data_IF_839115127722
#
_entry.id   IF_839115127722
#
_cell.length_a   1.000
_cell.length_b   1.000
_cell.length_c   1.000
_cell.angle_alpha   90.00
_cell.angle_beta   90.00
_cell.angle_gamma   90.00
#
_symmetry.space_group_name_H-M   'P 1'
#
loop_
_entity.id
_entity.type
_entity.pdbx_description
1 polymer ?
#
# COMPACT_ATOMS: atom_id res chain seq x y z
N UNK A 1 -37.41 54.80 75.37
CA UNK A 1 -37.74 54.95 74.38
C UNK A 1 -36.56 53.70 73.20
N UNK A 2 -37.49 52.18 73.57
CA UNK A 2 -36.33 51.63 72.96
C UNK A 2 -36.39 51.78 71.61
N UNK A 3 -34.98 50.86 70.68
CA UNK A 3 -34.69 51.10 69.48
C UNK A 3 -35.41 49.98 68.87
N UNK A 4 -35.55 49.65 68.01
CA UNK A 4 -36.16 48.32 67.05
C UNK A 4 -34.72 47.67 66.33
N UNK A 5 -34.37 46.65 66.60
CA UNK A 5 -33.51 46.11 65.51
C UNK A 5 -34.68 45.73 64.61
N UNK A 6 -34.18 45.48 63.19
CA UNK A 6 -34.64 44.61 61.84
C UNK A 6 -34.14 43.76 61.63
N UNK A 7 -33.97 42.42 62.00
CA UNK A 7 -33.58 41.65 61.57
C UNK A 7 -33.79 41.29 59.60
N UNK A 8 -33.23 41.40 58.77
CA UNK A 8 -33.32 41.40 57.76
C UNK A 8 -32.78 39.39 57.34
N UNK A 9 -33.84 38.68 56.63
CA UNK A 9 -33.37 37.42 56.58
C UNK A 9 -32.76 37.56 55.33
N UNK A 10 -31.70 37.02 54.70
CA UNK A 10 -30.99 36.92 53.43
C UNK A 10 -31.28 35.05 52.85
N UNK A 11 -31.72 34.54 51.99
CA UNK A 11 -31.97 33.27 51.61
C UNK A 11 -30.70 33.14 50.48
N UNK A 12 -29.73 32.28 50.93
CA UNK A 12 -29.10 32.32 49.71
C UNK A 12 -29.65 31.47 48.63
N UNK A 13 -29.54 32.24 46.84
CA UNK A 13 -29.98 31.53 45.79
C UNK A 13 -28.82 30.57 45.72
N UNK A 14 -29.24 29.18 45.67
CA UNK A 14 -28.50 28.29 44.91
C UNK A 14 -28.78 28.21 43.71
N UNK A 15 -27.53 28.34 42.67
CA UNK A 15 -27.37 28.07 41.31
C UNK A 15 -27.44 27.06 41.26
N UNK A 16 -28.16 25.90 40.30
CA UNK A 16 -28.06 24.68 39.82
C UNK A 16 -27.65 24.98 38.56
N UNK A 17 -25.84 24.85 38.14
CA UNK A 17 -25.54 24.89 36.66
C UNK A 17 -25.08 23.52 36.42
N UNK A 18 -26.27 23.01 35.48
CA UNK A 18 -26.55 22.12 34.65
C UNK A 18 -25.64 21.89 33.82
N UNK A 19 -24.56 21.34 34.19
CA UNK A 19 -23.42 20.45 33.11
C UNK A 19 -23.86 19.58 32.04
N UNK A 20 -24.32 20.17 30.99
CA UNK A 20 -25.08 19.74 29.61
C UNK A 20 -23.49 19.15 29.02
N UNK A 21 -23.06 17.62 29.04
CA UNK A 21 -22.10 16.91 28.97
C UNK A 21 -22.57 16.62 27.29
N UNK A 22 -21.91 17.69 26.45
CA UNK A 22 -22.30 17.12 24.85
C UNK A 22 -20.75 16.36 24.94
N UNK A 23 -21.87 15.09 24.97
CA UNK A 23 -20.89 13.61 23.77
C UNK A 23 -20.64 14.50 22.48
N UNK A 24 -19.71 15.08 21.61
CA UNK A 24 -19.39 15.02 20.59
C UNK A 24 -18.74 13.63 19.97
N UNK A 25 -20.11 13.07 19.54
CA UNK A 25 -19.55 11.90 19.08
C UNK A 25 -18.54 12.34 17.85
N UNK A 26 -17.41 12.13 18.35
CA UNK A 26 -16.55 11.92 17.01
C UNK A 26 -16.92 10.78 15.73
N UNK A 27 -17.18 11.55 14.88
CA UNK A 27 -17.53 10.87 13.62
C UNK A 27 -15.93 10.44 13.42
N UNK A 28 -15.69 9.10 13.51
CA UNK A 28 -14.40 8.49 12.72
C UNK A 28 -14.38 9.43 11.46
N UNK A 29 -13.45 9.79 11.10
CA UNK A 29 -13.65 10.93 9.61
C UNK A 29 -13.35 8.85 8.92
N UNK A 30 -13.31 8.52 7.89
CA UNK A 30 -13.39 7.31 7.27
C UNK A 30 -11.93 7.52 6.61
N UNK A 31 -11.36 6.97 6.92
CA UNK A 31 -9.86 6.70 7.17
C UNK A 31 -9.62 6.27 5.60
N UNK A 32 -8.86 7.51 4.83
CA UNK A 32 -8.40 7.10 3.46
C UNK A 32 -7.59 6.80 3.09
N UNK A 33 -7.39 5.66 1.73
CA UNK A 33 -6.79 4.85 1.59
C UNK A 33 -6.24 5.21 0.71
N UNK A 34 -5.05 5.94 1.02
CA UNK A 34 -4.60 6.63 -0.24
C UNK A 34 -3.15 6.36 -1.37
N UNK A 35 -3.05 5.35 -1.01
CA UNK A 35 -2.07 4.26 -1.79
C UNK A 35 -1.75 2.79 -1.58
N UNK A 36 -0.93 2.22 -2.57
CA UNK A 36 -0.88 1.20 -2.45
C UNK A 36 -0.36 0.70 -0.83
N UNK A 37 -1.18 -0.64 -0.46
CA UNK A 37 -1.12 -1.01 0.78
C UNK A 37 -1.94 -0.08 1.85
N UNK A 38 -2.54 1.33 1.61
CA UNK A 38 -3.22 2.00 2.78
C UNK A 38 -2.50 2.67 3.50
N UNK A 39 -2.39 3.52 4.55
CA UNK A 39 -1.70 4.27 5.13
C UNK A 39 -0.26 3.66 5.42
N UNK A 40 0.58 4.18 5.37
CA UNK A 40 2.15 4.02 5.07
C UNK A 40 2.45 2.75 4.35
N UNK A 41 1.44 2.26 3.88
CA UNK A 41 1.90 0.56 3.20
C UNK A 41 1.77 -0.44 4.46
N UNK A 42 1.23 -0.53 5.03
CA UNK A 42 1.30 -1.51 6.56
C UNK A 42 0.08 -2.64 6.11
N UNK A 43 -1.08 -2.23 5.35
CA UNK A 43 -2.07 -2.81 4.64
C UNK A 43 -2.89 -2.95 6.01
N UNK A 44 -3.21 -1.84 6.60
CA UNK A 44 -3.73 -2.43 8.24
C UNK A 44 -4.92 -1.13 7.92
N UNK A 45 -5.90 -1.05 8.44
CA UNK A 45 -6.91 -0.23 8.75
C UNK A 45 -7.84 -0.83 10.30
N UNK A 46 -8.72 0.16 10.64
CA UNK A 46 -9.28 -0.25 12.09
C UNK A 46 -11.33 -0.10 11.64
N UNK A 47 -11.30 -0.15 10.19
CA UNK A 47 -12.67 -0.66 9.84
C UNK A 47 -13.19 -1.99 10.69
N UNK A 48 -14.51 -0.91 11.47
CA UNK A 48 -15.26 -2.96 11.19
C UNK A 48 -15.89 -2.90 10.55
N UNK A 49 -16.98 -4.07 10.77
CA UNK A 49 -18.72 -4.41 10.09
C UNK A 49 -18.05 -5.08 8.53
N UNK A 50 -17.19 -4.82 8.47
CA UNK A 50 -16.67 -5.79 6.71
C UNK A 50 -16.97 -7.23 6.60
N UNK A 51 -17.82 -7.88 5.84
CA UNK A 51 -18.25 -8.83 5.09
C UNK A 51 -17.58 -9.76 5.56
N UNK A 52 -17.58 -11.21 6.17
CA UNK A 52 -16.37 -11.96 5.52
C UNK A 52 -16.92 -12.78 4.05
N UNK A 53 -18.28 -12.93 4.15
CA UNK A 53 -18.64 -13.59 3.11
C UNK A 53 -19.84 -12.56 2.30
N UNK A 54 -20.46 -12.73 1.34
CA UNK A 54 -21.01 -11.75 0.54
C UNK A 54 -21.66 -12.76 -0.74
N UNK A 55 -22.87 -12.27 -1.16
CA UNK A 55 -23.45 -12.84 -2.62
C UNK A 55 -23.45 -11.38 -3.46
N UNK A 56 -23.72 -11.19 -5.41
CA UNK A 56 -24.10 -10.40 -5.63
C UNK A 56 -25.19 -9.05 -5.15
N UNK A 57 -25.90 -9.63 -4.50
CA UNK A 57 -27.07 -9.28 -4.08
C UNK A 57 -26.39 -7.96 -2.47
N UNK A 58 -25.15 -8.57 -2.09
CA UNK A 58 -24.75 -7.31 -1.13
C UNK A 58 -23.82 -6.88 -1.57
N UNK A 59 -23.34 -6.39 -3.30
CA UNK A 59 -22.64 -5.41 -3.35
C UNK A 59 -23.34 -4.15 -3.51
N UNK A 60 -22.65 -3.09 -2.87
CA UNK A 60 -22.84 -1.72 -3.74
C UNK A 60 -22.75 -1.28 -4.65
N UNK A 61 -21.99 -1.75 -5.77
CA UNK A 61 -21.69 -2.09 -7.04
C UNK A 61 -20.81 -2.66 -7.55
N UNK A 62 -20.36 -3.31 -9.20
CA UNK A 62 -19.63 -3.58 -9.57
C UNK A 62 -19.52 -2.70 -10.96
N UNK A 63 -18.74 -2.24 -10.96
CA UNK A 63 -18.17 -0.78 -12.56
C UNK A 63 -16.84 -1.95 -13.29
N UNK A 64 -17.59 -2.03 -14.47
CA UNK A 64 -16.27 -2.35 -15.38
C UNK A 64 -15.45 -1.53 -15.80
N UNK A 65 -14.46 -1.72 -16.23
CA UNK A 65 -13.04 -1.12 -16.11
C UNK A 65 -12.29 -1.06 -18.01
N UNK A 66 -12.27 0.54 -18.35
CA UNK A 66 -11.72 0.47 -19.11
C UNK A 66 -10.25 -0.16 -19.01
N UNK A 67 -10.08 -1.35 -20.03
CA UNK A 67 -8.77 -2.32 -20.25
C UNK A 67 -8.53 -2.77 -18.92
N UNK A 68 -7.43 -3.43 -18.88
CA UNK A 68 -7.11 -4.48 -17.82
C UNK A 68 -5.74 -3.90 -17.35
N UNK A 69 -5.66 -4.36 -15.57
CA UNK A 69 -4.45 -4.37 -15.05
C UNK A 69 -4.11 -4.87 -13.48
N UNK A 70 -3.52 -4.05 -12.81
CA UNK A 70 -3.04 -5.00 -11.22
C UNK A 70 -3.00 -3.66 -10.26
N UNK A 71 -3.30 -2.38 -11.11
CA UNK A 71 -3.32 -1.47 -10.09
C UNK A 71 -3.90 -1.37 -8.81
N UNK A 72 -3.64 -1.25 -7.85
CA UNK A 72 -4.64 -1.74 -6.60
C UNK A 72 -5.69 0.16 -6.34
N UNK A 73 -6.68 -0.01 -5.93
CA UNK A 73 -7.25 1.36 -5.39
C UNK A 73 -6.47 2.06 -4.72
N UNK A 74 -6.78 3.41 -4.93
CA UNK A 74 -6.06 4.84 -4.09
C UNK A 74 -7.44 5.55 -4.01
N UNK A 75 -7.73 5.87 -2.78
CA UNK A 75 -9.06 6.13 -2.20
C UNK A 75 -8.77 7.60 -1.79
N UNK A 76 -9.36 9.02 -2.30
CA UNK A 76 -9.32 10.08 -1.09
C UNK A 76 -10.73 10.59 -1.14
N UNK A 77 -11.35 10.34 -0.05
CA UNK A 77 -12.56 10.80 0.02
C UNK A 77 -13.72 10.07 -1.03
N UNK A 78 -14.71 10.29 -1.71
CA UNK A 78 -15.55 9.87 -2.33
C UNK A 78 -15.15 9.72 -4.25
N UNK A 79 -13.62 9.90 -3.93
CA UNK A 79 -13.18 9.37 -5.29
C UNK A 79 -12.14 8.13 -5.36
N UNK A 80 -11.85 7.52 -5.96
CA UNK A 80 -11.18 6.03 -6.42
C UNK A 80 -10.12 6.82 -7.81
N UNK A 81 -9.24 6.14 -7.16
CA UNK A 81 -8.13 6.50 -8.63
C UNK A 81 -7.19 5.04 -9.12
N UNK A 82 -7.36 4.46 -10.31
CA UNK A 82 -6.96 3.46 -10.94
C UNK A 82 -6.20 3.65 -12.12
N UNK A 83 -4.91 2.84 -11.91
CA UNK A 83 -4.28 2.86 -13.25
C UNK A 83 -4.71 1.79 -13.78
N UNK A 84 -5.18 1.45 -15.29
CA UNK A 84 -5.57 0.21 -16.47
C UNK A 84 -4.54 0.61 -17.61
N UNK A 85 -4.65 -0.64 -18.41
CA UNK A 85 -3.94 -0.12 -19.69
C UNK A 85 -5.06 -1.33 -20.71
N UNK A 86 -4.53 -0.51 -21.87
CA UNK A 86 -4.93 -1.70 -23.48
C UNK A 86 -4.10 -2.74 -23.47
N UNK A 87 -4.61 -4.09 -23.65
CA UNK A 87 -3.83 -4.93 -23.82
C UNK A 87 -3.12 -4.96 -25.00
N UNK A 88 -3.25 -4.58 -25.71
CA UNK A 88 -2.73 -4.91 -27.38
C UNK A 88 -2.05 -3.90 -27.68
N UNK A 89 -2.42 -2.49 -27.41
CA UNK A 89 -1.35 -1.69 -28.07
C UNK A 89 -0.53 -0.77 -26.70
N UNK A 90 -0.76 -1.09 -25.67
CA UNK A 90 -0.38 -0.68 -24.58
C UNK A 90 -0.93 0.69 -24.18
N UNK A 91 -1.71 1.51 -24.45
CA UNK A 91 -2.32 2.83 -24.33
C UNK A 91 -2.82 2.78 -22.59
N UNK A 92 -2.36 3.46 -21.69
CA UNK A 92 -2.42 3.48 -20.32
C UNK A 92 -3.62 4.41 -20.21
N UNK A 93 -4.17 3.95 -18.92
CA UNK A 93 -5.70 5.10 -18.78
C UNK A 93 -5.14 5.25 -17.47
N UNK A 94 -5.55 6.05 -16.97
CA UNK A 94 -5.57 6.77 -15.71
C UNK A 94 -6.87 7.09 -15.05
N UNK A 95 -7.32 6.35 -14.55
CA UNK A 95 -8.72 6.51 -14.07
C UNK A 95 -9.37 7.10 -12.77
N UNK A 96 -10.58 7.69 -12.99
CA UNK A 96 -11.24 8.27 -11.59
C UNK A 96 -12.47 8.08 -11.26
N UNK A 97 -12.81 6.78 -10.62
CA UNK A 97 -14.32 6.65 -10.35
C UNK A 97 -15.33 7.40 -9.19
N UNK A 98 -16.39 7.46 -9.12
CA UNK A 98 -17.36 7.61 -7.92
C UNK A 98 -16.95 6.04 -7.00
N UNK A 99 -16.45 6.79 -5.45
CA UNK A 99 -16.60 5.43 -4.39
C UNK A 99 -18.01 5.16 -4.22
N UNK A 100 -18.92 6.44 -3.96
CA UNK A 100 -20.64 6.06 -4.13
C UNK A 100 -21.07 4.99 -4.83
N UNK A 101 -20.51 5.03 -6.21
CA UNK A 101 -22.05 4.25 -7.31
C UNK A 101 -20.48 3.29 -8.41
N UNK A 102 -19.45 4.22 -7.89
CA UNK A 102 -18.60 3.11 -9.12
C UNK A 102 -18.51 3.54 -10.66
N UNK A 103 -19.48 4.88 -10.88
CA UNK A 103 -19.29 5.46 -12.02
C UNK A 103 -17.75 5.47 -12.82
N UNK A 104 -17.82 5.92 -13.70
CA UNK A 104 -16.30 6.40 -14.18
C UNK A 104 -16.75 8.09 -14.10
N UNK A 105 -15.85 9.11 -13.88
CA UNK A 105 -15.68 10.26 -13.68
C UNK A 105 -14.94 10.89 -14.49
N UNK A 106 -13.96 10.34 -14.76
CA UNK A 106 -12.84 10.96 -16.08
C UNK A 106 -11.92 9.78 -16.15
N UNK A 107 -11.36 9.73 -17.45
CA UNK A 107 -10.17 8.89 -17.79
C UNK A 107 -9.22 9.92 -18.39
N UNK A 108 -7.87 9.76 -18.19
CA UNK A 108 -7.07 10.03 -19.45
C UNK A 108 -6.33 8.90 -19.62
N UNK A 109 -5.99 8.63 -21.50
CA UNK A 109 -5.63 8.10 -22.27
C UNK A 109 -3.82 8.67 -22.37
N UNK A 110 -3.35 7.44 -22.53
CA UNK A 110 -1.85 7.93 -23.03
C UNK A 110 -0.91 6.85 -24.08
N UNK A 111 -0.69 7.17 -24.75
CA UNK A 111 -0.44 6.08 -26.33
C UNK A 111 1.06 5.88 -25.25
N UNK A 112 1.14 4.35 -25.77
CA UNK A 112 2.45 4.04 -25.31
C UNK A 112 2.96 2.77 -25.94
N UNK A 113 4.03 2.13 -26.12
CA UNK A 113 4.28 1.19 -26.47
C UNK A 113 4.22 -0.01 -25.86
N UNK A 114 3.89 -1.45 -26.47
CA UNK A 114 3.80 -2.53 -26.28
C UNK A 114 5.57 -3.17 -25.69
N UNK A 115 5.88 -3.73 -24.91
CA UNK A 115 6.83 -4.48 -24.24
C UNK A 115 6.89 -5.89 -24.01
N UNK A 116 7.91 -6.39 -23.42
CA UNK A 116 7.82 -7.90 -22.93
C UNK A 116 7.44 -7.83 -21.51
N UNK A 117 6.43 -8.21 -20.70
CA UNK A 117 5.45 -8.70 -19.75
C UNK A 117 5.30 -9.81 -19.35
N UNK A 118 6.16 -10.09 -17.94
CA UNK A 118 6.04 -11.20 -17.17
C UNK A 118 4.44 -11.85 -17.25
N UNK A 119 4.33 -13.07 -17.04
CA UNK A 119 2.81 -13.56 -16.87
C UNK A 119 2.08 -12.86 -15.60
N UNK A 120 2.91 -12.53 -14.47
CA UNK A 120 2.27 -11.75 -13.40
C UNK A 120 2.09 -10.53 -13.35
N UNK A 121 2.54 -9.88 -14.46
CA UNK A 121 2.69 -8.39 -14.83
C UNK A 121 1.10 -8.17 -15.60
N UNK A 122 1.58 -6.87 -15.80
CA UNK A 122 0.40 -6.12 -16.89
C UNK A 122 0.66 -4.61 -17.05
N UNK A 123 0.76 -4.14 -18.18
CA UNK A 123 0.86 -2.40 -18.29
C UNK A 123 0.33 -1.23 -17.33
N UNK A 124 -0.56 -2.20 -16.61
CA UNK A 124 -0.90 -0.98 -15.19
C UNK A 124 -1.19 -1.77 -13.85
N UNK A 125 0.21 -1.92 -13.52
CA UNK A 125 0.72 -2.68 -12.33
C UNK A 125 1.02 -1.89 -10.95
N UNK A 126 1.31 -0.69 -11.47
CA UNK A 126 1.42 0.47 -10.46
C UNK A 126 0.03 0.75 -9.85
N UNK A 127 0.33 1.32 -8.50
CA UNK A 127 -0.59 1.77 -7.68
C UNK A 127 -0.88 3.22 -7.55
N UNK A 128 -1.96 4.43 -7.44
CA UNK A 128 -1.76 6.11 -7.39
C UNK A 128 -1.38 5.70 -6.26
N UNK A 129 -1.01 7.13 -6.21
CA UNK A 129 -0.89 8.06 -4.56
C UNK A 129 -2.03 8.85 -4.76
N UNK A 130 -2.86 9.23 -4.10
CA UNK A 130 -3.79 10.59 -3.67
C UNK A 130 -3.73 11.40 -2.42
N UNK A 131 -3.46 12.39 -2.62
CA UNK A 131 -3.56 13.21 -1.11
C UNK A 131 -4.83 14.25 -1.17
N UNK A 132 -5.26 15.47 -0.06
CA UNK A 132 -6.06 15.93 -0.31
C UNK A 132 -6.29 16.97 -1.79
N UNK A 133 -5.13 17.15 -2.63
CA UNK A 133 -4.97 18.30 -3.36
C UNK A 133 -4.68 17.43 -5.18
N UNK A 134 -4.24 16.21 -5.13
CA UNK A 134 -3.80 15.45 -6.48
C UNK A 134 -3.42 13.93 -5.96
N UNK A 135 -3.42 14.04 -7.19
CA UNK A 135 -3.25 12.05 -7.38
C UNK A 135 -2.47 12.24 -7.99
N UNK A 136 -1.09 10.99 -7.93
CA UNK A 136 0.28 10.89 -8.62
C UNK A 136 -0.38 9.66 -8.97
N UNK A 137 0.56 9.56 -9.99
CA UNK A 137 0.70 7.99 -10.66
C UNK A 137 1.97 7.93 -11.57
N UNK A 138 2.37 6.70 -11.67
CA UNK A 138 3.79 6.27 -12.63
C UNK A 138 3.50 4.94 -13.43
N UNK A 139 4.25 4.98 -14.93
CA UNK A 139 4.47 3.68 -15.52
C UNK A 139 5.81 3.91 -16.06
N UNK A 140 6.24 3.08 -17.03
CA UNK A 140 6.80 3.29 -17.95
C UNK A 140 6.85 2.36 -19.23
N UNK A 141 7.92 2.56 -20.20
CA UNK A 141 7.74 1.87 -21.15
C UNK A 141 9.04 1.84 -21.80
N UNK A 142 9.97 0.96 -22.89
CA UNK A 142 10.72 0.72 -23.13
C UNK A 142 11.74 2.48 -22.95
N UNK A 143 11.14 3.44 -23.52
CA UNK A 143 12.01 4.75 -24.27
C UNK A 143 11.59 5.69 -22.74
N UNK A 144 10.60 5.64 -21.78
CA UNK A 144 10.07 6.29 -20.80
C UNK A 144 9.75 5.81 -19.31
N UNK A 145 10.15 6.79 -18.14
CA UNK A 145 9.54 6.54 -17.07
C UNK A 145 8.87 7.56 -16.59
N UNK A 146 7.34 7.56 -16.52
CA UNK A 146 6.85 8.85 -16.52
C UNK A 146 6.35 8.81 -14.83
N UNK A 147 6.60 10.26 -13.88
CA UNK A 147 5.78 10.33 -12.93
C UNK A 147 4.71 11.72 -13.00
N UNK A 148 4.15 11.82 -13.06
CA UNK A 148 2.79 12.61 -13.20
C UNK A 148 1.71 12.84 -12.27
N UNK A 149 1.63 14.21 -11.71
CA UNK A 149 0.26 14.55 -11.47
C UNK A 149 -0.97 14.72 -11.64
N UNK A 150 -2.02 14.83 -11.08
CA UNK A 150 -3.37 15.26 -11.74
C UNK A 150 -4.13 15.65 -10.76
N UNK A 151 -4.82 17.08 -10.47
CA UNK A 151 -5.85 17.49 -9.99
C UNK A 151 -6.96 16.32 -9.96
N UNK A 152 -7.41 16.23 -8.34
CA UNK A 152 -8.90 15.34 -8.63
C UNK A 152 -9.82 15.95 -9.62
N UNK A 153 -10.16 16.66 -10.20
CA UNK A 153 -10.67 16.87 -11.45
C UNK A 153 -10.39 16.08 -13.54
N UNK A 154 -9.06 16.03 -12.82
CA UNK A 154 -8.30 15.03 -14.09
C UNK A 154 -7.25 16.01 -14.57
N UNK A 155 -7.59 17.29 -14.46
CA UNK A 155 -6.52 18.19 -15.19
C UNK A 155 -5.05 17.57 -14.69
N UNK A 156 -3.95 17.54 -15.82
CA UNK A 156 -2.77 17.42 -15.50
C UNK A 156 -2.19 18.52 -15.30
N UNK A 157 -1.28 18.55 -13.85
CA UNK A 157 -0.59 19.57 -13.14
C UNK A 157 0.90 19.73 -13.35
N UNK A 158 1.38 18.34 -13.54
CA UNK A 158 2.76 18.43 -13.84
C UNK A 158 3.02 17.08 -14.60
N UNK A 159 4.58 16.47 -15.17
CA UNK A 159 4.94 15.05 -15.68
C UNK A 159 6.31 15.46 -15.74
N UNK A 160 6.32 14.24 -15.32
CA UNK A 160 8.10 13.79 -15.56
C UNK A 160 8.51 13.01 -15.98
N UNK A 161 9.29 12.76 -17.09
CA UNK A 161 10.24 11.76 -17.73
C UNK A 161 11.73 11.43 -17.18
N UNK A 162 11.79 10.25 -16.51
CA UNK A 162 13.00 9.75 -16.37
C UNK A 162 13.50 9.13 -16.81
N UNK A 163 13.31 8.98 -18.73
CA UNK A 163 14.10 8.59 -19.64
C UNK A 163 13.79 6.40 -19.67
N UNK A 164 14.41 6.22 -20.75
CA UNK A 164 14.38 4.04 -20.37
C UNK A 164 13.83 3.85 -19.30
N UNK A 165 13.64 2.86 -19.40
CA UNK A 165 13.38 1.97 -18.35
C UNK A 165 13.33 0.03 -18.93
N UNK A 166 13.89 -0.87 -17.96
CA UNK A 166 14.47 -1.85 -18.42
C UNK A 166 14.17 -2.77 -17.36
N UNK A 167 13.31 -4.07 -17.47
CA UNK A 167 13.04 -5.31 -16.36
C UNK A 167 13.07 -6.84 -17.11
N UNK A 168 13.04 -7.89 -16.62
CA UNK A 168 12.58 -8.97 -17.09
C UNK A 168 10.69 -8.64 -16.36
N UNK A 169 10.28 -8.11 -16.08
CA UNK A 169 9.18 -8.51 -15.68
C UNK A 169 8.04 -7.54 -15.84
N UNK A 170 8.40 -6.21 -16.56
CA UNK A 170 7.46 -4.85 -16.29
C UNK A 170 7.67 -4.21 -15.64
N UNK A 171 6.89 -2.85 -15.29
CA UNK A 171 6.99 -1.56 -14.11
C UNK A 171 5.96 -2.38 -12.97
N UNK A 172 6.17 -2.12 -11.74
CA UNK A 172 5.78 -2.21 -10.61
C UNK A 172 5.69 -1.59 -9.56
N UNK A 173 6.33 -0.54 -9.74
CA UNK A 173 7.06 0.75 -8.00
C UNK A 173 5.66 1.59 -8.43
N UNK A 174 5.20 2.28 -6.71
CA UNK A 174 4.16 2.67 -6.82
C UNK A 174 4.96 3.97 -6.38
N UNK A 175 4.21 5.28 -6.54
CA UNK A 175 4.72 6.39 -5.80
C UNK A 175 3.86 6.55 -4.14
N UNK A 176 4.78 7.51 -3.52
CA UNK A 176 4.58 7.84 -2.21
C UNK A 176 4.85 9.16 -2.14
N UNK A 177 3.97 9.66 -1.13
CA UNK A 177 3.74 11.25 -0.75
C UNK A 177 4.58 11.16 0.59
N UNK A 178 5.69 11.56 0.96
CA UNK A 178 5.96 12.30 2.10
C UNK A 178 6.12 13.92 2.22
N UNK A 179 5.71 14.44 3.67
CA UNK A 179 5.88 16.42 3.31
C UNK A 179 5.61 16.56 2.10
N UNK A 180 6.07 17.54 1.49
CA UNK A 180 6.28 18.42 -0.02
C UNK A 180 6.78 17.16 -0.92
N UNK A 181 7.07 16.04 -0.64
CA UNK A 181 7.67 15.33 -1.86
C UNK A 181 6.91 14.24 -2.40
N UNK A 182 6.93 14.28 -3.49
CA UNK A 182 6.98 12.09 -3.99
C UNK A 182 7.87 11.65 -4.50
N UNK A 183 7.74 10.51 -3.76
CA UNK A 183 8.75 9.80 -4.27
C UNK A 183 8.53 8.58 -4.53
N UNK A 184 9.40 7.88 -5.76
CA UNK A 184 9.41 7.34 -6.88
C UNK A 184 10.88 5.87 -6.54
N UNK A 185 10.87 4.64 -6.37
CA UNK A 185 11.70 4.29 -6.37
C UNK A 185 12.02 3.27 -7.61
N UNK A 186 12.63 3.66 -8.68
CA UNK A 186 13.15 3.03 -9.89
C UNK A 186 14.52 2.40 -10.59
N UNK A 187 14.04 0.92 -9.75
CA UNK A 187 14.80 0.08 -9.58
C UNK A 187 14.99 -0.84 -11.40
N UNK A 188 16.08 -0.68 -12.14
CA UNK A 188 16.03 -1.17 -13.12
C UNK A 188 17.28 -2.36 -13.10
N UNK A 189 16.58 -3.56 -14.23
CA UNK A 189 18.30 -4.35 -14.64
C UNK A 189 19.30 -3.77 -15.42
N UNK A 190 20.64 -4.35 -14.61
CA UNK A 190 21.62 -3.65 -15.60
C UNK A 190 21.89 -4.08 -16.94
N UNK A 191 22.20 -3.12 -18.03
CA UNK A 191 22.59 -3.70 -19.16
C UNK A 191 23.36 -5.24 -19.50
N UNK A 192 22.94 -6.23 -20.32
CA UNK A 192 23.76 -7.19 -20.75
C UNK A 192 25.03 -7.22 -21.80
N UNK A 193 25.10 -5.47 -22.25
CA UNK A 193 25.71 -5.33 -23.64
C UNK A 193 26.91 -5.20 -22.84
N UNK A 194 27.96 -5.33 -23.29
CA UNK A 194 29.59 -4.97 -23.40
C UNK A 194 29.40 -3.88 -23.72
N UNK A 195 29.72 -3.09 -23.80
CA UNK A 195 30.42 -1.45 -24.21
C UNK A 195 29.71 -0.72 -24.59
N UNK A 196 28.23 -1.07 -24.07
CA UNK A 196 27.00 0.29 -24.36
C UNK A 196 27.14 1.35 -22.66
N UNK A 197 27.47 2.53 -22.77
CA UNK A 197 26.96 3.27 -21.97
C UNK A 197 25.29 3.07 -21.14
N UNK A 198 25.18 2.44 -19.75
CA UNK A 198 23.99 2.27 -19.22
C UNK A 198 23.45 3.12 -18.98
N UNK A 199 22.43 3.98 -19.84
CA UNK A 199 21.69 5.26 -19.14
C UNK A 199 20.94 4.49 -18.06
N UNK A 200 20.71 3.53 -17.33
CA UNK A 200 19.57 2.90 -16.94
C UNK A 200 19.73 2.88 -15.91
N UNK A 201 20.61 3.99 -15.07
CA UNK A 201 20.51 3.74 -13.38
C UNK A 201 19.45 3.33 -12.57
N UNK A 202 19.61 2.82 -11.64
CA UNK A 202 18.71 2.19 -10.54
C UNK A 202 18.80 3.73 -9.72
N UNK A 203 17.76 3.92 -9.43
CA UNK A 203 17.64 4.96 -8.36
C UNK A 203 16.52 5.43 -7.42
N UNK A 204 16.26 6.10 -6.18
CA UNK A 204 15.13 6.45 -5.83
C UNK A 204 15.17 8.21 -6.02
N UNK A 205 14.34 8.84 -6.80
CA UNK A 205 14.16 10.60 -7.10
C UNK A 205 12.84 10.37 -5.98
N UNK A 206 12.95 11.57 -5.67
CA UNK A 206 12.24 12.75 -4.95
C UNK A 206 11.70 13.95 -5.66
N UNK A 207 10.42 14.52 -6.19
CA UNK A 207 10.10 15.44 -6.62
C UNK A 207 9.27 16.38 -5.81
N UNK A 208 9.41 17.84 -6.18
CA UNK A 208 7.84 18.63 -5.32
C UNK A 208 6.77 18.42 -6.02
N UNK A 209 5.74 17.74 -4.92
CA UNK A 209 4.36 17.71 -4.98
C UNK A 209 3.60 18.21 -5.96
N UNK A 210 3.82 19.69 -6.04
CA UNK A 210 2.91 20.41 -6.83
C UNK A 210 3.55 20.83 -8.19
N UNK A 211 4.68 20.85 -7.77
CA UNK A 211 5.73 21.36 -9.18
C UNK A 211 5.89 20.60 -10.09
N UNK A 212 6.53 19.16 -9.53
CA UNK A 212 7.39 17.86 -10.43
C UNK A 212 8.43 18.50 -10.34
N UNK A 213 9.32 20.07 -9.67
CA UNK A 213 10.49 19.49 -10.20
C UNK A 213 11.13 18.47 -9.09
N UNK A 214 12.56 18.05 -9.50
CA UNK A 214 13.60 17.13 -9.00
C UNK A 214 14.34 17.77 -7.74
N UNK A 215 13.57 17.44 -6.73
CA UNK A 215 14.70 17.68 -5.50
C UNK A 215 15.54 16.75 -4.97
N UNK A 216 15.69 15.42 -4.87
CA UNK A 216 16.85 14.86 -5.51
C UNK A 216 16.36 13.48 -6.13
N UNK A 217 17.70 13.24 -6.39
CA UNK A 217 17.81 11.61 -7.04
C UNK A 217 19.20 10.72 -6.54
N UNK A 218 18.94 10.08 -5.87
CA UNK A 218 19.77 9.35 -5.02
C UNK A 218 20.08 7.88 -6.20
N UNK A 219 21.44 7.17 -6.62
CA UNK A 219 21.77 6.30 -7.58
C UNK A 219 21.82 5.04 -6.42
N UNK A 220 21.29 4.09 -7.05
CA UNK A 220 21.23 2.95 -6.35
C UNK A 220 21.82 1.08 -7.09
N UNK A 221 22.72 0.94 -6.73
CA UNK A 221 22.81 -0.24 -7.17
C UNK A 221 21.38 -1.35 -7.17
N UNK A 222 22.30 -1.89 -8.70
CA UNK A 222 21.13 -3.11 -8.79
C UNK A 222 21.52 -4.65 -9.50
N UNK A 223 21.34 -5.72 -8.96
CA UNK A 223 21.69 -7.13 -9.35
C UNK A 223 20.89 -7.39 -10.39
N UNK A 224 19.05 -7.21 -10.14
CA UNK A 224 18.02 -7.58 -10.11
C UNK A 224 16.86 -6.66 -9.98
N UNK A 225 16.16 -5.89 -11.27
CA UNK A 225 14.92 -5.19 -10.59
C UNK A 225 14.22 -5.33 -9.34
N UNK A 226 13.78 -4.70 -8.41
CA UNK A 226 13.08 -4.45 -7.36
C UNK A 226 11.88 -3.99 -7.68
N UNK A 227 11.14 -4.76 -6.78
CA UNK A 227 9.01 -3.56 -7.28
C UNK A 227 8.92 -3.47 -6.18
N UNK A 228 10.02 -3.10 -4.83
CA UNK A 228 9.32 -2.66 -3.50
C UNK A 228 8.70 -1.11 -3.58
N UNK A 229 7.99 -1.01 -3.02
CA UNK A 229 7.12 0.53 -2.67
C UNK A 229 7.91 1.00 -1.61
N UNK A 230 8.62 2.15 -1.00
CA UNK A 230 8.97 2.48 0.01
C UNK A 230 7.78 2.76 1.22
N UNK A 231 8.22 2.49 2.71
CA UNK A 231 7.49 3.10 3.69
C UNK A 231 8.03 4.51 4.66
N UNK A 232 7.75 4.73 5.91
CA UNK A 232 8.52 5.83 6.34
C UNK A 232 8.06 5.28 7.87
N UNK A 233 9.10 5.06 8.50
CA UNK A 233 9.75 5.04 9.74
C UNK A 233 9.93 6.21 10.69
N UNK A 234 8.98 6.61 11.73
CA UNK A 234 9.34 7.36 12.73
C UNK A 234 10.51 7.18 13.67
N UNK A 235 11.76 7.79 13.58
CA UNK A 235 12.88 7.34 14.45
C UNK A 235 12.58 8.10 15.90
N UNK A 236 12.91 6.78 16.78
CA UNK A 236 12.68 7.70 18.69
C UNK A 236 13.42 9.36 18.88
N UNK A 237 14.19 10.04 18.25
CA UNK A 237 14.82 10.99 18.13
C UNK A 237 13.81 12.35 17.28
N UNK A 238 12.35 11.33 16.84
CA UNK A 238 11.56 12.60 15.50
C UNK A 238 11.35 12.32 14.36
N UNK A 239 12.94 12.08 14.03
CA UNK A 239 13.10 12.23 12.52
C UNK A 239 12.24 11.06 11.73
N UNK A 240 12.20 11.69 10.46
CA UNK A 240 11.93 10.61 9.93
C UNK A 240 13.03 9.61 8.89
N UNK A 241 12.75 8.15 8.23
CA UNK A 241 13.65 7.47 7.75
C UNK A 241 12.59 6.95 6.74
N UNK A 242 12.83 6.83 5.54
CA UNK A 242 12.64 6.23 4.13
C UNK A 242 12.79 4.70 3.85
N UNK A 243 11.90 3.81 4.23
CA UNK A 243 12.66 1.98 4.16
C UNK A 243 12.71 1.59 3.02
N UNK A 244 13.06 1.26 2.77
CA UNK A 244 13.41 1.00 1.03
C UNK A 244 13.82 -0.55 1.34
N UNK A 245 13.79 -1.28 0.10
CA UNK A 245 13.93 -2.83 -0.22
C UNK A 245 15.06 -2.96 -1.82
N UNK A 246 15.94 -3.74 -1.74
CA UNK A 246 16.82 -4.32 -3.19
C UNK A 246 17.80 -5.42 -2.86
N UNK A 247 17.48 -5.99 -4.07
CA UNK A 247 18.53 -7.19 -4.17
C UNK A 247 20.02 -6.75 -3.75
N UNK A 248 20.17 -5.68 -4.22
CA UNK A 248 21.62 -5.54 -4.37
C UNK A 248 22.53 -4.89 -2.65
N UNK A 249 21.70 -3.98 -2.14
CA UNK A 249 20.93 -3.71 -1.07
C UNK A 249 20.80 -3.77 0.14
N UNK A 250 19.79 -4.86 0.02
CA UNK A 250 19.39 -5.47 1.25
C UNK A 250 18.05 -4.45 1.76
N UNK A 251 17.56 -4.04 3.11
CA UNK A 251 16.93 -3.42 3.40
C UNK A 251 17.74 -2.20 4.08
N UNK A 252 17.60 -0.63 3.68
CA UNK A 252 18.36 0.75 3.99
C UNK A 252 17.42 1.48 3.95
N UNK A 253 17.74 2.49 4.14
CA UNK A 253 17.05 3.61 4.88
C UNK A 253 17.75 5.17 4.17
N UNK A 254 16.91 6.21 3.93
CA UNK A 254 17.24 7.04 3.10
C UNK A 254 16.70 8.30 3.91
N UNK A 255 17.31 9.38 4.03
CA UNK A 255 16.43 10.96 4.86
C UNK A 255 15.50 11.20 3.96
N UNK A 256 14.19 11.15 3.96
CA UNK A 256 13.72 11.80 3.39
C UNK A 256 13.64 13.23 2.46
N UNK A 257 14.48 13.96 3.14
CA UNK A 257 14.33 15.44 2.53
C UNK A 257 15.43 15.38 1.71
N UNK A 258 16.19 14.59 1.82
CA UNK A 258 17.69 14.65 1.17
C UNK A 258 17.92 13.36 0.45
N UNK A 259 17.79 12.65 0.23
CA UNK A 259 17.83 11.40 -0.62
C UNK A 259 18.92 10.56 0.05
N UNK A 260 19.95 11.39 1.38
CA UNK A 260 21.40 10.73 1.73
C UNK A 260 20.69 9.53 2.73
N UNK A 261 21.62 8.53 2.36
CA UNK A 261 21.77 7.26 3.02
C UNK A 261 22.08 7.46 4.75
N UNK A 262 21.06 6.70 5.35
CA UNK A 262 21.50 6.58 6.84
C UNK A 262 22.15 5.19 7.36
N UNK A 263 21.40 4.18 6.64
CA UNK A 263 22.30 3.13 6.86
C UNK A 263 21.36 2.33 5.45
N UNK A 264 22.59 1.04 5.70
CA UNK A 264 22.03 0.16 5.07
C UNK A 264 22.62 -1.33 5.15
N UNK A 265 21.81 -2.35 4.90
CA UNK A 265 22.12 -3.91 5.41
C UNK A 265 22.14 -4.96 4.65
N UNK A 266 23.12 -5.39 3.93
CA UNK A 266 22.64 -6.66 2.61
C UNK A 266 22.36 -7.93 3.17
N UNK A 267 21.38 -7.59 3.27
CA UNK A 267 20.42 -8.90 3.84
C UNK A 267 19.86 -10.19 2.81
N UNK A 268 19.80 -9.33 1.53
CA UNK A 268 19.14 -10.28 0.65
C UNK A 268 20.09 -10.66 -0.56
N UNK A 269 19.62 -12.20 -1.07
CA UNK A 269 20.37 -12.72 -2.01
C UNK A 269 19.40 -13.04 -3.25
N UNK A 270 18.00 -12.49 -3.37
CA UNK A 270 17.44 -13.07 -4.35
C UNK A 270 16.82 -11.40 -4.73
N UNK A 271 15.60 -11.60 -5.39
CA UNK A 271 14.83 -10.38 -5.74
C UNK A 271 13.79 -9.69 -4.72
N UNK A 272 13.98 -8.41 -4.63
CA UNK A 272 12.88 -8.11 -3.78
C UNK A 272 11.28 -7.51 -4.62
N UNK A 273 10.27 -7.82 -4.19
CA UNK A 273 9.35 -7.74 -4.49
C UNK A 273 7.91 -7.17 -3.33
N UNK A 274 7.90 -7.77 -2.72
CA UNK A 274 6.85 -7.36 -1.49
C UNK A 274 7.70 -6.22 -0.78
N UNK A 275 6.87 -5.05 -0.20
CA UNK A 275 7.45 -3.85 0.55
C UNK A 275 8.12 -4.02 1.60
N UNK A 276 8.81 -2.88 2.23
CA UNK A 276 8.98 -2.95 3.30
C UNK A 276 8.10 -2.61 3.89
N UNK A 277 8.10 -2.93 5.51
CA UNK A 277 6.92 -2.49 6.48
C UNK A 277 7.44 -2.13 7.66
N UNK A 278 6.81 -1.37 8.83
CA UNK A 278 6.84 -1.11 10.20
C UNK A 278 6.13 -1.73 10.99
N UNK A 279 6.08 -2.86 12.01
CA UNK A 279 5.79 -3.33 12.91
C UNK A 279 5.55 -3.52 14.09
N UNK A 280 6.01 -3.46 15.76
CA UNK A 280 6.46 -3.59 17.11
C UNK A 280 7.53 -3.00 16.86
N UNK A 281 7.93 -1.46 17.11
CA UNK A 281 9.45 -1.07 16.13
C UNK A 281 10.34 -1.69 15.60
N UNK A 282 10.12 -2.68 14.81
CA UNK A 282 10.91 -3.45 13.95
C UNK A 282 10.17 -3.40 12.37
N UNK A 283 11.74 -3.12 11.38
CA UNK A 283 11.73 -2.94 10.22
C UNK A 283 11.92 -4.18 9.92
N UNK A 284 10.88 -4.56 8.38
CA UNK A 284 10.89 -6.09 8.00
C UNK A 284 11.20 -5.74 6.40
N UNK A 285 11.67 -6.74 5.95
CA UNK A 285 12.24 -6.85 4.46
C UNK A 285 11.96 -8.36 4.00
N UNK A 286 10.69 -8.55 2.74
CA UNK A 286 11.18 -10.20 2.35
C UNK A 286 11.97 -10.14 0.41
N UNK A 287 13.04 -10.94 0.33
CA UNK A 287 13.27 -11.71 -0.51
C UNK A 287 12.92 -12.94 -1.15
N UNK A 288 12.81 -13.12 -2.37
CA UNK A 288 12.45 -15.09 -3.11
C UNK A 288 12.60 -14.65 -4.61
N UNK A 289 12.15 -16.11 -5.19
CA UNK A 289 12.34 -16.25 -6.62
C UNK A 289 10.98 -17.23 -6.64
N UNK A 290 10.88 -17.08 -8.15
CA UNK A 290 9.75 -17.76 -8.14
C UNK A 290 9.88 -19.39 -8.18
N UNK A 291 11.10 -19.69 -8.23
CA UNK A 291 11.70 -21.06 -8.07
C UNK A 291 12.10 -21.31 -6.16
N UNK A 292 11.52 -20.79 -5.55
CA UNK A 292 11.29 -20.76 -4.29
C UNK A 292 12.56 -19.92 -3.43
N UNK A 293 13.19 -20.47 -2.05
CA UNK A 293 13.80 -20.09 -1.25
C UNK A 293 13.30 -18.24 -0.90
N UNK A 294 12.28 -18.32 -0.78
CA UNK A 294 12.09 -16.63 -0.20
C UNK A 294 12.20 -17.11 1.50
N UNK A 295 12.64 -15.55 2.18
CA UNK A 295 12.50 -15.45 3.41
C UNK A 295 12.45 -14.12 3.90
N UNK A 296 11.53 -13.59 5.10
CA UNK A 296 11.61 -12.52 5.32
C UNK A 296 12.67 -12.45 6.39
N UNK A 297 12.85 -11.15 6.70
CA UNK A 297 14.33 -10.75 7.54
C UNK A 297 13.49 -9.49 8.54
N UNK A 298 13.47 -9.56 10.07
CA UNK A 298 13.09 -8.87 10.75
C UNK A 298 13.95 -7.92 11.42
N UNK A 299 14.80 -6.80 11.13
CA UNK A 299 15.69 -5.99 11.36
C UNK A 299 15.01 -4.50 12.82
N UNK A 300 15.69 -4.67 13.74
CA UNK A 300 15.87 -4.08 15.39
C UNK A 300 16.64 -2.61 14.11
N UNK A 301 16.24 -1.12 14.28
CA UNK A 301 17.33 -0.27 13.48
C UNK A 301 17.32 0.43 14.31
N UNK A 302 18.50 0.15 15.24
CA UNK A 302 18.87 0.78 16.57
C UNK A 302 20.00 1.63 15.92
N UNK A 303 19.67 3.24 16.01
CA UNK A 303 20.58 4.04 15.50
C UNK A 303 21.23 4.11 14.15
N UNK A 304 22.24 3.98 13.85
CA UNK A 304 23.16 4.07 13.15
C UNK A 304 23.48 2.73 12.25
N UNK A 305 22.99 1.84 12.90
CA UNK A 305 23.05 0.17 13.08
C UNK A 305 22.31 -1.09 13.90
N UNK A 306 21.46 -1.13 12.12
CA UNK A 306 20.53 -1.85 11.84
C UNK A 306 20.80 -3.17 12.22
N UNK A 307 20.29 -4.29 13.52
CA UNK A 307 20.68 -5.60 13.20
C UNK A 307 19.03 -6.75 13.22
N UNK A 308 19.78 -7.62 12.90
CA UNK A 308 18.66 -8.82 11.82
C UNK A 308 18.38 -9.03 13.65
N UNK A 309 16.91 -9.12 13.81
CA UNK A 309 16.78 -10.01 14.92
C UNK A 309 16.18 -11.46 14.42
N UNK A 310 15.63 -11.31 13.63
CA UNK A 310 15.17 -12.67 13.44
C UNK A 310 14.90 -13.03 11.51
N UNK A 311 15.40 -14.50 11.22
CA UNK A 311 14.91 -14.30 9.67
C UNK A 311 13.85 -15.82 9.57
N UNK A 312 12.49 -15.48 8.90
CA UNK A 312 12.02 -16.87 8.88
C UNK A 312 12.04 -17.31 7.19
N UNK A 313 12.23 -18.19 7.09
CA UNK A 313 12.72 -18.89 6.06
C UNK A 313 11.90 -20.17 5.46
N UNK A 314 10.80 -20.67 6.22
CA UNK A 314 10.01 -21.31 6.01
C UNK A 314 8.56 -21.17 5.51
N UNK A 315 8.27 -21.28 4.40
CA UNK A 315 6.92 -20.80 3.41
C UNK A 315 6.57 -19.61 3.63
N UNK A 316 7.94 -18.56 3.21
CA UNK A 316 7.85 -17.29 3.15
C UNK A 316 6.83 -17.01 2.47
N UNK A 317 6.93 -15.59 1.84
CA UNK A 317 5.87 -14.61 0.72
C UNK A 317 7.06 -14.69 0.12
N UNK A 318 7.09 -13.89 -1.09
CA UNK A 318 8.09 -13.63 -2.40
C UNK A 318 6.89 -12.49 -2.98
N UNK A 319 5.86 -12.60 -3.08
CA UNK A 319 5.30 -11.49 -4.10
C UNK A 319 4.58 -10.69 -2.80
N UNK A 320 3.52 -11.73 -2.29
CA UNK A 320 2.59 -10.96 -1.36
C UNK A 320 3.35 -10.51 0.25
N UNK A 321 2.97 -8.97 0.60
CA UNK A 321 3.59 -8.47 1.97
C UNK A 321 3.26 -8.66 2.70
N UNK A 322 3.62 -8.72 3.65
CA UNK A 322 2.92 -9.33 5.10
C UNK A 322 2.35 -8.36 5.95
N UNK A 323 1.45 -8.65 6.65
CA UNK A 323 0.63 -7.89 7.53
C UNK A 323 0.57 -8.25 9.27
N UNK A 324 0.75 -7.41 10.33
CA UNK A 324 0.35 -7.49 11.40
C UNK A 324 -0.94 -7.28 12.00
N UNK A 325 -0.95 -7.55 13.28
CA UNK A 325 -1.94 -7.49 14.30
C UNK A 325 -1.43 -7.55 16.01
N UNK A 326 -1.36 -5.95 16.18
CA UNK A 326 -0.55 -6.47 17.73
C UNK A 326 0.48 -7.09 17.63
N UNK A 327 0.74 -8.19 18.54
CA UNK A 327 1.93 -9.46 18.62
C UNK A 327 1.91 -10.32 17.79
N UNK A 328 1.45 -10.07 16.06
CA UNK A 328 1.07 -11.47 15.25
C UNK A 328 1.99 -10.47 14.24
N UNK A 329 2.21 -11.50 13.38
CA UNK A 329 2.70 -11.55 12.33
C UNK A 329 2.18 -12.77 10.88
N UNK A 330 1.33 -12.19 9.81
CA UNK A 330 0.70 -13.18 8.98
C UNK A 330 1.50 -12.91 7.97
N UNK A 331 2.24 -14.21 7.43
CA UNK A 331 2.57 -14.31 6.36
C UNK A 331 1.72 -14.97 5.10
N UNK A 332 2.01 -14.45 4.00
CA UNK A 332 0.38 -15.39 3.02
C UNK A 332 1.46 -15.60 1.87
N UNK A 333 1.76 -17.01 1.80
CA UNK A 333 3.12 -17.28 0.33
C UNK A 333 2.43 -17.08 -0.69
N UNK A 334 2.68 -17.42 -1.67
CA UNK A 334 2.51 -17.35 -3.18
C UNK A 334 1.67 -18.66 -3.38
N UNK A 335 2.00 -19.41 -2.78
CA UNK A 335 1.36 -20.56 -3.01
C UNK A 335 0.41 -21.03 -1.66
N UNK A 336 -0.74 -20.07 -1.14
CA UNK A 336 -1.24 -19.66 -0.16
C UNK A 336 -1.48 -21.18 0.94
N UNK A 337 -0.02 -20.58 1.31
CA UNK A 337 0.38 -21.04 2.50
C UNK A 337 0.43 -19.89 3.50
N UNK A 338 -0.88 -19.88 4.84
CA UNK A 338 -0.54 -18.55 6.19
C UNK A 338 -0.03 -19.38 7.16
N UNK A 339 1.29 -18.54 7.44
CA UNK A 339 1.76 -18.93 8.61
C UNK A 339 1.83 -17.24 9.65
N UNK A 340 0.82 -17.82 10.97
CA UNK A 340 0.93 -16.75 11.74
C UNK A 340 2.12 -16.63 12.97
N UNK A 341 2.84 -15.96 13.25
CA UNK A 341 3.96 -15.87 13.99
C UNK A 341 4.02 -14.65 14.89
N UNK A 342 4.89 -15.00 16.03
CA UNK A 342 5.26 -14.08 16.91
C UNK A 342 5.91 -12.75 16.13
N UNK A 343 5.25 -11.51 16.29
CA UNK A 343 5.53 -10.53 15.93
C UNK A 343 7.37 -10.37 16.47
N UNK A 344 7.64 -10.95 17.29
CA UNK A 344 8.51 -10.80 18.56
C UNK A 344 9.69 -11.13 18.30
N UNK A 345 9.67 -12.51 18.08
CA UNK A 345 10.86 -13.26 17.85
C UNK A 345 10.77 -14.16 16.41
N UNK A 346 9.92 -13.85 15.61
CA UNK A 346 9.01 -15.08 14.90
C UNK A 346 8.98 -16.44 15.29
N UNK A 347 8.56 -17.16 16.10
CA UNK A 347 8.21 -18.26 16.14
C UNK A 347 6.86 -18.44 15.87
N UNK A 348 6.47 -19.68 15.48
CA UNK A 348 5.27 -19.96 14.79
C UNK A 348 4.32 -20.09 15.51
N UNK A 349 3.14 -19.38 15.15
CA UNK A 349 2.18 -19.63 16.04
C UNK A 349 1.08 -20.90 15.35
N UNK A 350 0.91 -21.01 14.16
CA UNK A 350 0.19 -21.42 13.10
C UNK A 350 0.47 -21.59 11.87
N UNK A 351 0.48 -22.51 11.38
CA UNK A 351 0.50 -22.51 10.27
C UNK A 351 -0.99 -23.44 8.88
N UNK A 352 -1.39 -22.88 7.62
CA UNK A 352 -2.51 -23.38 7.61
C UNK A 352 -2.46 -23.39 5.83
N UNK A 353 -2.84 -24.37 4.86
CA UNK A 353 -2.81 -24.10 3.45
C UNK A 353 -4.42 -23.85 2.98
N UNK A 354 -4.54 -22.51 2.52
CA UNK A 354 -5.97 -22.30 2.04
C UNK A 354 -6.36 -22.19 0.65
N UNK A 355 -5.05 -23.03 0.01
CA UNK A 355 -5.44 -23.02 -1.16
C UNK A 355 -5.28 -21.83 -2.13
N UNK A 356 -4.92 -22.05 -3.43
CA UNK A 356 -4.86 -20.82 -4.57
C UNK A 356 -3.07 -20.16 -4.44
N UNK A 357 -3.24 -19.66 -5.60
CA UNK A 357 -1.97 -18.67 -5.69
C UNK A 357 -2.39 -17.43 -5.51
N UNK A 358 -1.65 -16.91 -4.53
CA UNK A 358 -1.52 -15.28 -4.68
C UNK A 358 -0.57 -14.15 -5.10
N UNK A 359 -1.06 -13.47 -5.46
CA UNK A 359 0.60 -12.09 -6.05
C UNK A 359 -0.31 -10.93 -5.40
N UNK A 360 -1.61 -10.58 -5.37
CA UNK A 360 -2.09 -9.80 -4.42
C UNK A 360 -1.46 -9.83 -2.61
N UNK A 361 -0.69 -8.92 -2.30
CA UNK A 361 -0.73 -8.88 -0.49
C UNK A 361 -1.97 -9.11 -0.15
N UNK A 362 -1.94 -9.81 1.32
CA UNK A 362 -3.02 -9.34 2.31
C UNK A 362 -3.30 -7.98 2.73
N UNK A 363 -4.57 -8.05 3.63
CA UNK A 363 -4.72 -6.22 4.43
C UNK A 363 -5.61 -6.66 5.49
N UNK A 364 -5.28 -6.41 6.41
CA UNK A 364 -6.09 -6.63 7.94
C UNK A 364 -7.06 -5.31 8.08
N UNK A 365 -8.29 -5.44 7.96
CA UNK A 365 -9.07 -4.61 8.54
C UNK A 365 -9.64 -4.93 10.06
N UNK A 366 -9.76 -4.36 10.77
CA UNK A 366 -10.07 -4.36 12.35
C UNK A 366 -9.42 -6.36 12.83
N UNK A 367 -10.40 -7.33 12.84
CA UNK A 367 -10.05 -8.41 13.19
C UNK A 367 -10.09 -9.66 12.23
N UNK A 368 -10.19 -8.85 10.66
CA UNK A 368 -10.05 -9.70 9.72
C UNK A 368 -8.94 -9.69 8.75
N UNK A 369 -8.44 -10.57 7.97
CA UNK A 369 -7.40 -10.54 6.81
C UNK A 369 -8.01 -10.67 5.52
N UNK A 370 -7.97 -10.11 4.37
CA UNK A 370 -8.72 -10.24 3.29
C UNK A 370 -7.27 -10.22 2.09
N UNK A 371 -7.36 -11.55 1.78
CA UNK A 371 -6.37 -11.76 0.64
C UNK A 371 -7.17 -12.12 -0.57
N UNK A 372 -6.96 -11.68 -1.77
CA UNK A 372 -7.75 -12.46 -2.85
C UNK A 372 -6.55 -13.51 -3.93
N UNK A 373 -6.99 -14.55 -4.55
CA UNK A 373 -6.12 -15.10 -5.12
C UNK A 373 -5.90 -14.79 -6.48
N UNK A 374 -5.11 -15.14 -7.37
CA UNK A 374 -4.74 -15.11 -8.69
C UNK A 374 -6.18 -15.36 -9.65
N UNK A 375 -6.71 -16.36 -8.55
CA UNK A 375 -8.33 -16.95 -9.55
C UNK A 375 -9.76 -15.93 -9.22
N UNK A 376 -8.90 -15.14 -8.82
CA UNK A 376 -10.24 -14.22 -8.20
C UNK A 376 -11.18 -14.49 -7.04
N UNK A 377 -10.43 -15.42 -5.96
CA UNK A 377 -11.06 -15.86 -4.79
C UNK A 377 -10.68 -14.92 -3.95
N UNK A 378 -11.62 -14.14 -2.96
CA UNK A 378 -11.13 -13.71 -2.08
C UNK A 378 -11.57 -14.78 -0.66
N UNK A 379 -9.96 -14.73 -0.14
CA UNK A 379 -10.21 -15.54 1.67
C UNK A 379 -10.10 -14.33 2.82
N UNK A 380 -11.31 -14.90 3.19
CA UNK A 380 -11.50 -14.00 4.74
C UNK A 380 -11.01 -14.90 5.61
N UNK A 381 -9.42 -14.16 6.96
CA UNK A 381 -9.36 -15.18 8.06
C UNK A 381 -9.57 -14.35 8.97
N UNK A 382 -9.84 -15.13 10.42
CA UNK A 382 -9.52 -14.44 11.83
C UNK A 382 -7.91 -13.77 11.43
N UNK A 383 -7.73 -12.71 12.13
CA UNK A 383 -6.51 -12.10 12.34
C UNK A 383 -5.84 -12.47 13.95
N UNK A 384 -6.23 -13.90 14.31
CA UNK A 384 -6.09 -13.97 15.33
C UNK A 384 -4.32 -15.47 15.66
N UNK A 385 -4.32 -15.49 17.00
CA UNK A 385 -3.99 -16.51 17.67
C UNK A 385 -4.17 -18.19 17.41
N UNK A 386 -5.27 -18.10 16.78
CA UNK A 386 -6.03 -19.46 16.68
C UNK A 386 -6.68 -19.26 15.06
N UNK A 387 -6.26 -20.14 13.87
CA UNK A 387 -6.60 -20.62 13.15
C UNK A 387 -8.34 -20.74 12.82
N UNK A 388 -8.73 -19.58 11.66
CA UNK A 388 -10.20 -19.79 11.33
C UNK A 388 -10.47 -18.76 10.46
N UNK A 389 -10.86 -19.58 9.32
CA UNK A 389 -11.28 -19.29 7.91
C UNK A 389 -13.01 -18.39 7.97
N UNK A 390 -13.32 -17.79 8.18
CA UNK A 390 -14.56 -16.76 8.11
C UNK A 390 -15.17 -16.73 7.02
N UNK A 391 -14.23 -16.86 5.73
CA UNK A 391 -15.28 -16.91 4.75
C UNK A 391 -14.66 -17.26 3.28
N UNK A 392 -15.05 -17.13 2.05
CA UNK A 392 -14.45 -17.42 0.75
C UNK A 392 -15.47 -17.24 0.00
N UNK A 393 -15.36 -15.60 -0.83
CA UNK A 393 -16.35 -15.31 -2.16
C UNK A 393 -15.12 -15.63 -3.43
N UNK A 394 -16.06 -16.33 -4.70
CA UNK A 394 -15.57 -15.55 -5.87
C UNK A 394 -15.97 -14.15 -6.23
N UNK A 395 -15.42 -13.45 -6.53
CA UNK A 395 -15.69 -12.55 -7.75
C UNK A 395 -15.87 -12.97 -9.35
N UNK A 396 -15.38 -13.96 -9.88
CA UNK A 396 -15.81 -14.59 -10.92
C UNK A 396 -15.35 -14.16 -12.44
N UNK A 397 -13.60 -13.27 -11.57
CA UNK A 397 -13.20 -13.13 -12.50
C UNK A 397 -11.00 -13.18 -12.12
N UNK A 398 -10.45 -13.58 -12.69
CA UNK A 398 -8.77 -13.09 -11.56
C UNK A 398 -8.47 -11.83 -11.42
N UNK A 399 -7.89 -11.88 -10.72
CA UNK A 399 -7.27 -10.69 -9.85
C UNK A 399 -5.62 -11.08 -9.40
N UNK A 400 -5.10 -9.88 -9.50
CA UNK A 400 -3.63 -10.06 -8.77
C UNK A 400 -3.48 -8.64 -8.22
N UNK A 401 -4.22 -7.77 -7.89
CA UNK A 401 -4.42 -6.17 -7.27
C UNK A 401 -4.56 -6.68 -5.38
N UNK A 402 -3.93 -6.01 -4.87
CA UNK A 402 -4.11 -6.01 -3.05
C UNK A 402 -5.88 -4.97 -2.97
N UNK A 403 -6.62 -5.57 -2.09
CA UNK A 403 -7.50 -4.65 -1.53
C UNK A 403 -7.51 -3.79 -1.14
N UNK A 404 -8.51 -3.22 -1.04
CA UNK A 404 -8.53 -1.35 -0.30
C UNK A 404 -9.71 -1.74 0.61
N UNK A 405 -9.57 -0.67 1.34
CA UNK A 405 -10.49 -0.26 2.36
C UNK A 405 -10.64 1.17 2.58
N UNK A 406 -11.80 1.53 2.35
CA UNK A 406 -12.38 2.93 2.92
C UNK A 406 -13.62 3.47 2.95
N UNK A 407 -14.06 4.58 3.91
CA UNK A 407 -15.68 4.83 4.54
C UNK A 407 -16.30 3.27 5.07
N UNK A 408 -15.79 2.42 5.55
CA UNK A 408 -16.18 1.32 5.59
C UNK A 408 -16.50 0.10 4.91
N UNK A 409 -16.04 0.34 3.50
CA UNK A 409 -16.08 -0.34 2.44
C UNK A 409 -14.78 -0.98 1.66
N UNK A 410 -14.67 -2.37 1.58
CA UNK A 410 -14.23 -3.03 0.70
C UNK A 410 -14.18 -2.86 -0.53
N UNK A 411 -13.02 -2.15 -0.89
CA UNK A 411 -12.99 -2.37 -2.78
C UNK A 411 -11.92 -3.50 -3.32
N UNK A 412 -12.56 -4.55 -4.05
CA UNK A 412 -11.74 -5.42 -4.64
C UNK A 412 -11.83 -5.30 -6.31
N UNK A 413 -10.69 -5.29 -6.58
CA UNK A 413 -10.24 -5.27 -8.45
C UNK A 413 -9.81 -6.57 -8.59
N UNK A 414 -10.67 -6.73 -9.93
CA UNK A 414 -10.38 -7.92 -11.16
C UNK A 414 -9.75 -7.45 -12.22
N UNK A 415 -9.41 -8.18 -13.21
CA UNK A 415 -8.57 -7.61 -14.02
C UNK A 415 -9.22 -6.36 -15.03
N UNK A 416 -10.63 -7.01 -14.96
CA UNK A 416 -11.38 -5.18 -15.67
C UNK A 416 -13.02 -4.81 -14.79
N UNK A 417 -12.95 -5.26 -13.75
CA UNK A 417 -13.39 -4.66 -12.87
C UNK A 417 -13.21 -4.32 -11.89
N UNK A 418 -13.96 -2.99 -10.80
CA UNK A 418 -14.14 -2.76 -9.51
C UNK A 418 -15.13 -3.15 -8.89
N UNK A 419 -15.18 -3.14 -7.72
CA UNK A 419 -16.15 -3.94 -6.60
C UNK A 419 -16.41 -3.43 -5.57
N UNK A 420 -17.10 -3.01 -4.83
CA UNK A 420 -17.56 -2.26 -3.77
C UNK A 420 -18.43 -3.56 -2.78
N UNK A 421 -17.90 -3.48 -1.62
CA UNK A 421 -18.80 -4.43 -0.32
C UNK A 421 -18.91 -3.63 0.65
N UNK A 422 -20.46 -4.10 1.56
CA UNK A 422 -20.12 -3.35 3.25
C UNK A 422 -20.10 -1.92 2.89
N UNK A 423 -20.28 -1.71 4.27
CA UNK A 423 -20.66 0.40 4.59
C UNK A 423 -21.83 0.19 4.73
N UNK A 424 -22.25 -0.91 4.27
CA UNK A 424 -24.30 -0.52 4.92
C UNK A 424 -24.41 -0.83 6.18
N UNK A 425 -24.88 0.52 7.20
CA UNK A 425 -25.17 0.16 8.63
C UNK A 425 -25.92 -1.09 8.55
N UNK A 426 -25.57 -1.83 9.52
CA UNK A 426 -26.48 -2.89 9.81
C UNK A 426 -27.55 -2.72 10.94
#
# INVERSE_FOLDING_TARGET
>A
MPRFLSLTLSWPLTLLVSLSCLTMASSSAAQDWTRFRGPNGSGECEAQGLPATWTEADLNWKAALPGIGHSSPAIWGERIFLLSAHPQDATRYVLCLSAKDGKLLWRKDYPSQTHHLHARSSYASCSPFADAEQVYVAWSDPDHTWLKAFKHTGEEVWSVDFGPWVSQHGFGSSPIVHGEMVILSCSQEPSKQPNTPDPRDSFVVAVDRLTGQVRWKTPRKTDTTSYSVPCVRRRPDGQDELICCSTAEGIYALHPQTGAENWSLKVFDKRTVSSPFVAGGLVFGTTGSGGGGSYVVALSPQADQPKVVYEIRKEAPYVPTPVARGELLFLWSDKGIVTCVSLADGKQVWQKRVNGNFSGSPIRAYDKLYCVSDDGEVVVLAADKEFKELGRVSLGEPSRSTPAVSGGRLYLRTYSHLISVGGKSL
#
